data_IF_802002431155
#
_entry.id   IF_802002431155
#
_cell.length_a   1.000
_cell.length_b   1.000
_cell.length_c   1.000
_cell.angle_alpha   90.00
_cell.angle_beta   90.00
_cell.angle_gamma   90.00
#
_symmetry.space_group_name_H-M   'P 1'
#
loop_
_entity.id
_entity.type
_entity.pdbx_description
1 polymer ?
#
# COMPACT_ATOMS: atom_id res chain seq x y z
N UNK A 1 53.08 -59.00 0.43
CA UNK A 1 51.96 -57.69 0.44
C UNK A 1 51.22 -57.59 -0.67
N UNK A 2 49.31 -58.01 -0.27
CA UNK A 2 48.46 -57.56 -1.56
C UNK A 2 48.48 -56.16 -1.60
N UNK A 3 48.21 -55.53 -2.39
CA UNK A 3 47.55 -54.11 -2.49
C UNK A 3 46.36 -53.57 -1.89
N UNK A 4 46.58 -52.51 -1.15
CA UNK A 4 45.04 -52.12 -0.37
C UNK A 4 43.92 -51.28 -1.72
N UNK A 5 42.93 -52.07 -1.43
CA UNK A 5 42.02 -51.48 -2.44
C UNK A 5 41.74 -49.87 -2.41
N UNK A 6 41.52 -49.12 -3.80
CA UNK A 6 41.32 -47.18 -3.09
C UNK A 6 39.71 -47.35 -3.44
N UNK A 7 39.85 -46.46 -2.43
CA UNK A 7 38.07 -45.93 -1.84
C UNK A 7 37.22 -45.67 -3.02
N UNK A 8 36.19 -46.50 -3.63
CA UNK A 8 34.88 -46.59 -3.71
C UNK A 8 34.92 -44.86 -3.96
N UNK A 9 34.63 -43.41 -5.11
CA UNK A 9 33.87 -42.68 -4.44
C UNK A 9 32.41 -42.89 -4.30
N UNK A 10 31.82 -42.56 -3.38
CA UNK A 10 30.19 -42.57 -3.79
C UNK A 10 29.59 -41.68 -4.46
N UNK A 11 29.02 -41.95 -5.29
CA UNK A 11 28.01 -40.69 -5.87
C UNK A 11 26.52 -40.37 -5.16
N UNK A 12 26.84 -38.76 -5.03
CA UNK A 12 26.30 -38.57 -3.84
C UNK A 12 25.17 -38.39 -5.14
N UNK A 13 23.42 -39.24 -4.15
CA UNK A 13 22.22 -38.85 -4.86
C UNK A 13 21.58 -37.39 -4.88
N UNK A 14 21.10 -36.92 -5.73
CA UNK A 14 20.79 -35.25 -5.43
C UNK A 14 19.35 -35.31 -4.93
N UNK A 15 19.37 -34.42 -3.74
CA UNK A 15 18.18 -34.59 -3.14
C UNK A 15 17.20 -34.23 -4.18
N UNK A 16 15.72 -34.37 -4.38
CA UNK A 16 14.27 -34.27 -4.88
C UNK A 16 14.66 -32.27 -4.72
N UNK A 17 14.59 -31.43 -5.57
CA UNK A 17 14.34 -30.14 -5.40
C UNK A 17 13.19 -29.57 -5.02
N UNK A 18 13.10 -28.83 -3.70
CA UNK A 18 11.76 -28.23 -3.25
C UNK A 18 10.89 -27.63 -4.47
N UNK A 19 9.94 -28.59 -4.35
CA UNK A 19 8.92 -27.72 -5.35
C UNK A 19 8.54 -26.65 -4.67
N UNK A 20 8.90 -25.11 -5.69
CA UNK A 20 8.43 -23.96 -5.28
C UNK A 20 6.86 -23.84 -5.34
N UNK A 21 6.15 -23.98 -4.17
CA UNK A 21 5.02 -23.65 -4.33
C UNK A 21 4.45 -22.20 -4.87
N UNK A 22 3.79 -22.06 -5.99
CA UNK A 22 3.60 -20.54 -6.64
C UNK A 22 3.46 -19.65 -5.28
N UNK A 23 3.57 -18.72 -5.25
CA UNK A 23 3.40 -17.66 -4.41
C UNK A 23 2.20 -16.75 -4.94
N UNK A 24 1.10 -16.78 -4.24
CA UNK A 24 0.50 -16.16 -4.29
C UNK A 24 0.42 -15.08 -5.07
N UNK A 25 -0.62 -14.94 -6.05
CA UNK A 25 -0.26 -13.71 -7.11
C UNK A 25 -0.84 -12.68 -6.30
N UNK A 26 0.25 -11.62 -5.39
CA UNK A 26 -0.42 -10.52 -4.82
C UNK A 26 0.13 -9.32 -6.05
N UNK A 27 -1.34 -8.59 -6.00
CA UNK A 27 -1.22 -7.48 -6.71
C UNK A 27 -0.34 -6.80 -6.49
N UNK A 28 0.53 -5.46 -7.57
CA UNK A 28 1.25 -4.33 -7.36
C UNK A 28 0.76 -3.57 -6.20
N UNK A 29 1.10 -2.81 -5.21
CA UNK A 29 0.69 -1.70 -5.37
C UNK A 29 -0.14 -0.73 -6.06
N UNK A 30 0.60 -0.48 -7.04
CA UNK A 30 0.02 0.47 -8.21
C UNK A 30 -1.35 -0.42 -8.95
N UNK A 31 -1.68 -1.92 -8.73
CA UNK A 31 -2.86 -2.67 -9.05
C UNK A 31 -4.00 -2.39 -8.07
N UNK A 32 -3.57 -2.16 -7.13
CA UNK A 32 -4.10 -2.21 -5.69
C UNK A 32 -4.95 -0.59 -5.58
N UNK A 33 -4.02 0.59 -6.21
CA UNK A 33 -4.30 1.91 -6.49
C UNK A 33 -5.13 2.09 -7.27
N UNK A 34 -5.22 1.70 -8.52
CA UNK A 34 -5.82 1.37 -9.53
C UNK A 34 -7.19 1.09 -9.61
N UNK A 35 -7.46 -0.11 -8.79
CA UNK A 35 -8.80 -0.66 -8.11
C UNK A 35 -9.74 0.77 -7.61
N UNK A 36 -8.96 0.85 -6.36
CA UNK A 36 -9.92 2.34 -5.23
C UNK A 36 -10.07 3.22 -6.38
N UNK A 37 -9.06 3.83 -7.21
CA UNK A 37 -9.42 5.07 -8.22
C UNK A 37 -10.28 4.23 -9.03
N UNK A 38 -10.24 4.01 -9.83
CA UNK A 38 -11.27 3.25 -10.81
C UNK A 38 -12.68 3.14 -9.76
N UNK A 39 -13.16 2.61 -8.87
CA UNK A 39 -14.05 2.54 -7.79
C UNK A 39 -14.35 3.46 -7.56
N UNK A 40 -13.44 4.72 -7.04
CA UNK A 40 -13.57 6.10 -6.38
C UNK A 40 -14.81 7.18 -7.55
N UNK A 41 -13.62 6.67 -8.66
CA UNK A 41 -14.08 6.88 -10.24
C UNK A 41 -15.64 6.67 -10.33
N UNK A 42 -16.06 6.03 -10.31
CA UNK A 42 -17.16 4.73 -10.83
C UNK A 42 -18.24 5.87 -9.81
N UNK A 43 -18.21 5.68 -8.53
CA UNK A 43 -19.08 6.00 -7.68
C UNK A 43 -19.12 8.11 -7.27
N UNK A 44 -18.51 8.43 -8.31
CA UNK A 44 -18.55 10.21 -8.42
C UNK A 44 -17.90 10.64 -7.01
N UNK A 45 -16.77 10.27 -6.55
CA UNK A 45 -16.16 10.73 -5.30
C UNK A 45 -15.05 11.45 -5.60
N UNK A 46 -15.58 12.84 -5.20
CA UNK A 46 -14.62 13.87 -5.43
C UNK A 46 -12.93 13.43 -5.02
N UNK A 47 -11.56 13.11 -5.16
CA UNK A 47 -10.74 12.83 -4.73
C UNK A 47 -9.11 13.15 -5.93
N UNK A 48 -8.49 12.92 -5.17
CA UNK A 48 -6.89 13.09 -5.68
C UNK A 48 -6.03 12.25 -5.27
N UNK A 49 -4.97 11.63 -6.37
CA UNK A 49 -3.71 10.76 -5.80
C UNK A 49 -2.91 11.58 -5.58
N UNK A 50 -1.98 11.45 -4.78
CA UNK A 50 -0.80 11.91 -4.19
C UNK A 50 0.37 11.08 -5.02
N UNK A 51 1.39 11.26 -6.14
CA UNK A 51 2.04 10.40 -6.42
C UNK A 51 3.83 10.64 -5.99
N UNK A 52 3.80 11.38 -4.30
CA UNK A 52 5.13 12.19 -4.04
C UNK A 52 6.37 10.92 -3.99
N UNK A 53 5.75 9.08 -3.59
CA UNK A 53 6.81 8.25 -3.63
C UNK A 53 7.38 8.00 -4.85
N UNK A 54 7.14 8.26 -6.15
CA UNK A 54 7.68 7.58 -7.13
C UNK A 54 8.64 8.00 -7.26
N UNK A 55 9.87 6.82 -8.23
CA UNK A 55 11.67 7.10 -8.17
C UNK A 55 11.48 8.18 -9.28
N UNK A 56 12.38 8.70 -9.01
CA UNK A 56 12.43 10.12 -10.08
C UNK A 56 14.04 10.33 -10.15
N UNK A 57 14.37 11.08 -11.35
CA UNK A 57 15.76 11.95 -11.05
C UNK A 57 16.40 12.47 -10.28
N UNK A 58 17.43 12.51 -9.64
CA UNK A 58 17.40 13.87 -8.31
C UNK A 58 17.33 14.91 -8.48
N UNK A 59 17.67 15.06 -9.72
CA UNK A 59 17.58 16.84 -9.96
C UNK A 59 15.95 16.96 -10.03
N UNK A 60 15.05 16.15 -10.79
CA UNK A 60 13.49 16.68 -10.87
C UNK A 60 13.18 16.82 -8.98
N UNK A 61 13.62 15.23 -8.57
CA UNK A 61 13.38 15.30 -7.38
C UNK A 61 13.71 16.36 -6.31
N UNK A 62 14.42 17.24 -6.67
CA UNK A 62 15.20 18.09 -5.75
C UNK A 62 13.95 19.40 -6.24
N UNK A 63 13.69 19.95 -7.22
CA UNK A 63 13.24 20.67 -7.93
C UNK A 63 11.12 20.98 -7.26
N UNK A 64 11.19 19.47 -7.16
CA UNK A 64 9.57 19.08 -6.97
C UNK A 64 9.93 19.26 -5.35
N UNK A 65 10.63 19.01 -4.61
CA UNK A 65 10.56 19.34 -3.10
C UNK A 65 10.61 20.71 -2.93
N UNK A 66 11.21 21.87 -3.89
CA UNK A 66 11.39 22.98 -3.66
C UNK A 66 10.01 24.04 -4.29
N UNK A 67 9.34 22.76 -5.03
CA UNK A 67 7.65 23.43 -5.06
C UNK A 67 6.95 22.84 -4.28
N UNK A 68 7.35 21.98 -2.85
CA UNK A 68 6.28 21.95 -1.85
C UNK A 68 6.31 20.32 -1.97
N UNK A 69 6.32 19.19 -2.79
CA UNK A 69 6.31 17.87 -2.86
C UNK A 69 6.76 17.37 -1.50
N UNK A 70 5.91 16.63 -0.54
CA UNK A 70 6.88 15.98 0.97
C UNK A 70 6.46 14.80 0.48
N UNK A 71 7.37 14.07 0.74
CA UNK A 71 7.48 12.88 1.62
C UNK A 71 6.47 12.34 2.39
N UNK A 72 6.25 11.11 2.32
CA UNK A 72 5.05 10.25 3.11
C UNK A 72 3.71 10.91 3.14
N UNK A 73 3.10 11.67 2.39
CA UNK A 73 1.32 12.17 1.86
C UNK A 73 1.09 10.88 1.73
N UNK A 74 -0.22 10.86 2.34
CA UNK A 74 -1.09 9.29 1.90
C UNK A 74 -1.35 9.28 0.57
N UNK A 75 -1.72 8.34 0.12
CA UNK A 75 -1.50 8.25 -1.78
C UNK A 75 -2.57 8.84 -1.77
N UNK A 76 -4.32 8.54 -1.15
CA UNK A 76 -5.49 9.32 -1.61
C UNK A 76 -5.83 10.21 -0.99
N UNK A 77 -6.05 11.41 -1.65
CA UNK A 77 -7.26 12.71 -0.48
C UNK A 77 -8.17 12.56 -0.97
N UNK A 78 -9.75 12.16 -0.26
CA UNK A 78 -10.61 12.41 -1.01
C UNK A 78 -11.48 13.77 0.06
N UNK A 79 -11.79 14.45 -0.74
CA UNK A 79 -12.87 15.75 -0.20
C UNK A 79 -13.78 15.45 0.25
N UNK A 80 -15.02 14.94 -0.55
CA UNK A 80 -16.17 14.87 0.07
C UNK A 80 -16.17 14.14 1.40
N UNK A 81 -17.19 14.76 2.57
CA UNK A 81 -16.57 14.33 4.11
C UNK A 81 -17.78 13.47 3.66
N UNK A 82 -17.47 12.09 4.76
CA UNK A 82 -18.04 10.98 4.80
C UNK A 82 -19.37 11.49 6.09
N UNK A 83 -20.11 10.49 6.02
CA UNK A 83 -21.41 10.76 7.06
C UNK A 83 -20.73 10.43 8.52
N UNK A 84 -21.20 11.20 8.97
CA UNK A 84 -21.19 11.26 10.39
C UNK A 84 -20.67 9.84 11.10
N UNK A 85 -19.67 9.15 11.58
CA UNK A 85 -19.60 7.88 12.47
C UNK A 85 -20.62 8.11 13.32
N UNK A 86 -20.67 6.74 14.23
CA UNK A 86 -21.69 6.58 15.03
C UNK A 86 -21.50 7.72 16.41
N UNK A 87 -20.25 8.03 16.61
CA UNK A 87 -20.27 9.28 17.95
C UNK A 87 -20.56 10.15 17.26
N UNK A 88 -21.23 10.77 15.79
CA UNK A 88 -21.71 11.92 15.50
C UNK A 88 -20.43 12.68 15.41
N UNK A 89 -19.25 12.31 15.61
CA UNK A 89 -17.79 12.90 14.82
C UNK A 89 -17.84 13.32 12.76
N UNK A 90 -17.68 14.48 13.14
CA UNK A 90 -17.64 15.17 11.85
C UNK A 90 -16.28 15.32 10.97
N UNK A 91 -15.94 14.61 9.63
CA UNK A 91 -14.75 14.71 9.50
C UNK A 91 -14.61 16.15 8.17
N UNK A 92 -13.31 16.94 8.30
CA UNK A 92 -13.34 17.62 6.94
C UNK A 92 -13.00 16.67 5.83
N UNK A 93 -12.54 15.82 5.60
CA UNK A 93 -11.88 14.47 4.35
C UNK A 93 -11.48 13.43 4.92
N UNK A 94 -11.30 12.52 3.73
CA UNK A 94 -10.56 11.21 4.29
C UNK A 94 -9.18 11.39 3.52
N UNK A 95 -8.01 10.88 4.33
CA UNK A 95 -6.74 10.40 3.81
C UNK A 95 -6.42 8.98 3.74
N UNK A 96 -6.04 8.13 2.39
CA UNK A 96 -6.04 6.70 2.96
C UNK A 96 -4.33 6.69 2.26
N UNK A 97 -3.85 5.86 3.05
CA UNK A 97 -2.43 5.41 2.95
C UNK A 97 -3.12 3.70 2.26
N UNK A 98 -2.55 3.28 0.74
CA UNK A 98 -2.35 1.88 0.41
C UNK A 98 -1.23 1.38 0.78
N UNK A 99 -1.60 -0.09 1.34
CA UNK A 99 -0.17 -1.20 1.27
C UNK A 99 -0.56 -1.89 0.01
N UNK A 100 0.37 -3.06 -0.08
CA UNK A 100 0.42 -4.05 -1.04
C UNK A 100 -0.21 -5.34 0.10
N UNK A 101 -1.76 -5.97 0.15
CA UNK A 101 -2.23 -6.83 0.58
C UNK A 101 -1.41 -7.85 0.95
N UNK A 102 -0.38 -8.53 0.51
CA UNK A 102 0.40 -9.18 1.27
C UNK A 102 1.29 -8.45 2.26
N UNK A 103 1.32 -7.59 2.64
CA UNK A 103 1.93 -6.46 3.80
C UNK A 103 3.58 -7.09 3.85
N UNK A 104 4.05 -7.14 2.59
CA UNK A 104 5.79 -7.21 1.97
C UNK A 104 6.14 -6.13 2.61
N UNK A 105 5.46 -5.25 2.75
CA UNK A 105 6.00 -3.77 2.73
C UNK A 105 5.39 -2.82 3.68
N UNK A 106 4.50 -3.53 4.78
CA UNK A 106 3.62 -3.29 5.36
C UNK A 106 3.45 -2.30 6.25
N UNK A 107 4.76 -1.73 6.88
CA UNK A 107 4.87 -0.96 7.90
C UNK A 107 5.07 0.96 7.51
N UNK A 108 4.28 1.58 8.15
CA UNK A 108 4.46 3.01 7.99
C UNK A 108 5.64 3.49 7.82
N UNK A 109 6.02 4.53 7.71
CA UNK A 109 6.86 5.01 7.39
C UNK A 109 7.27 6.11 8.73
N UNK A 110 8.30 6.79 8.81
CA UNK A 110 8.18 8.03 9.92
C UNK A 110 7.58 9.07 9.54
N UNK A 111 8.25 9.34 8.30
CA UNK A 111 6.58 10.31 7.52
C UNK A 111 5.69 10.54 7.12
N UNK A 112 5.11 8.98 7.07
CA UNK A 112 3.72 8.59 7.04
C UNK A 112 3.07 8.51 8.36
N UNK A 113 3.29 8.31 9.35
CA UNK A 113 2.82 8.12 10.57
C UNK A 113 2.79 9.75 10.53
N UNK A 114 4.04 10.32 10.77
CA UNK A 114 3.67 12.35 10.68
C UNK A 114 2.53 12.61 10.33
N UNK A 115 2.57 12.62 8.48
CA UNK A 115 0.99 12.88 7.81
C UNK A 115 -0.13 12.70 8.51
N UNK A 116 -0.31 10.89 8.81
CA UNK A 116 -1.76 10.93 8.96
C UNK A 116 -2.15 11.08 10.75
N UNK A 117 -0.73 11.27 11.49
CA UNK A 117 -0.74 12.17 12.93
C UNK A 117 -1.72 13.86 12.51
N UNK A 118 -0.44 14.48 11.82
CA UNK A 118 -0.87 16.03 11.64
C UNK A 118 -2.30 15.63 10.80
N UNK A 119 -2.56 15.05 10.25
CA UNK A 119 -3.62 15.31 9.44
C UNK A 119 -5.03 15.14 10.23
N UNK A 120 -5.19 14.27 10.95
CA UNK A 120 -5.73 13.42 12.08
C UNK A 120 -6.32 14.79 13.11
N UNK A 121 -5.07 15.37 13.64
CA UNK A 121 -5.16 16.73 14.49
C UNK A 121 -5.95 17.75 13.59
N UNK A 122 -5.97 17.75 11.91
CA UNK A 122 -6.74 18.53 11.38
C UNK A 122 -7.93 18.64 11.13
N UNK A 123 -8.50 17.41 12.04
CA UNK A 123 -10.22 17.02 11.65
C UNK A 123 -10.39 15.93 10.35
N UNK A 124 -9.30 15.34 9.82
CA UNK A 124 -9.32 14.46 8.56
C UNK A 124 -9.65 12.85 9.29
N UNK A 125 -10.27 12.34 8.43
CA UNK A 125 -10.75 10.69 8.74
C UNK A 125 -9.18 10.00 8.37
N UNK A 126 -8.36 9.62 8.81
CA UNK A 126 -7.07 8.81 7.98
C UNK A 126 -6.71 7.45 8.66
N UNK A 127 -6.62 6.52 7.64
CA UNK A 127 -6.45 5.24 7.56
C UNK A 127 -5.14 4.91 6.83
N UNK A 128 -4.96 3.34 6.96
CA UNK A 128 -4.11 2.85 6.21
C UNK A 128 -4.78 1.15 5.87
N UNK A 129 -4.58 1.02 4.46
CA UNK A 129 -5.04 -0.08 4.19
C UNK A 129 -4.28 -1.15 3.38
N UNK A 130 -4.65 -2.15 3.72
CA UNK A 130 -3.80 -3.55 2.87
C UNK A 130 -4.72 -4.18 1.88
N UNK A 131 -4.27 -3.90 1.06
CA UNK A 131 -5.29 -4.13 -0.41
C UNK A 131 -6.56 -2.84 -0.59
N UNK A 132 -7.29 -2.63 -2.06
CA UNK A 132 -8.24 -1.99 -2.38
C UNK A 132 -9.45 -2.22 -1.69
N UNK A 133 -9.77 -3.52 -1.26
CA UNK A 133 -11.04 -4.32 -0.89
C UNK A 133 -11.20 -3.76 0.38
N UNK A 134 -10.63 -3.63 1.46
CA UNK A 134 -10.37 -2.97 2.45
C UNK A 134 -10.78 -1.80 2.89
N UNK A 135 -10.15 -1.06 1.80
CA UNK A 135 -10.56 0.45 1.89
C UNK A 135 -12.03 0.96 1.23
N UNK A 136 -12.26 0.24 -0.04
CA UNK A 136 -13.39 0.20 -0.26
C UNK A 136 -14.65 -0.37 0.46
N UNK A 137 -14.52 -1.26 1.21
CA UNK A 137 -15.13 -1.49 2.74
C UNK A 137 -15.66 -0.62 3.29
N UNK A 138 -14.53 0.00 3.82
CA UNK A 138 -14.79 0.97 4.73
C UNK A 138 -15.33 2.08 3.91
N UNK A 139 -15.03 2.34 2.97
CA UNK A 139 -15.85 3.85 2.47
C UNK A 139 -17.22 3.78 2.23
N UNK A 140 -17.60 2.14 2.18
CA UNK A 140 -18.95 1.89 2.02
C UNK A 140 -19.62 2.02 3.36
N UNK A 141 -18.73 2.02 4.31
CA UNK A 141 -19.45 2.35 5.46
C UNK A 141 -19.44 3.14 6.16
N UNK A 142 -18.78 4.27 5.50
CA UNK A 142 -19.09 5.60 5.51
C UNK A 142 -20.10 6.46 4.28
N UNK A 143 -20.46 5.66 3.99
CA UNK A 143 -22.26 5.84 2.99
C UNK A 143 -21.30 6.17 1.46
N UNK A 144 -20.33 5.87 0.97
CA UNK A 144 -19.11 5.84 -0.02
C UNK A 144 -20.26 4.84 -1.08
N UNK A 145 -20.65 5.31 -2.22
CA UNK A 145 -21.05 4.60 -3.47
C UNK A 145 -22.50 3.57 -3.02
N UNK A 146 -23.17 4.14 -2.22
CA UNK A 146 -24.73 3.96 -1.78
C UNK A 146 -25.43 4.86 -2.90
N UNK A 147 -25.41 4.44 -4.06
CA UNK A 147 -26.50 5.47 -4.74
C UNK A 147 -27.46 4.62 -5.71
#
# INVERSE_FOLDING_TARGET
MPPVPKPVKKKRIANPTKTRIPKEFCPLEETEQITLASWLDWNHVLYCHVPNGGYRHPVTANRFKAQGVKAGVPDILIFDRPYPVEDGTHYVGIAIELKRKDKSLGRLSANQAHWISALRERGWLCNAFYGADAAIEYLKSLGYGVR
#
